data_IF_076776044460
#
_entry.id   IF_076776044460
#
_cell.length_a   1.000
_cell.length_b   1.000
_cell.length_c   1.000
_cell.angle_alpha   90.00
_cell.angle_beta   90.00
_cell.angle_gamma   90.00
#
_symmetry.space_group_name_H-M   'P 1'
#
loop_
_entity.id
_entity.type
_entity.pdbx_description
1 polymer ?
#
# COMPACT_ATOMS: atom_id res chain seq x y z
N UNK A 1 3.18 -2.40 21.60
CA UNK A 1 2.15 -2.23 20.93
C UNK A 1 2.62 -1.20 19.79
N UNK A 2 1.26 -0.54 19.36
CA UNK A 2 1.79 0.05 18.12
C UNK A 2 1.66 1.74 19.39
N UNK A 3 2.74 2.98 18.72
CA UNK A 3 2.56 4.16 19.20
C UNK A 3 1.27 5.11 18.62
N UNK A 4 0.93 5.95 18.77
CA UNK A 4 -0.04 6.88 18.52
C UNK A 4 -0.01 7.32 17.22
N UNK A 5 1.49 7.70 16.77
CA UNK A 5 1.57 7.61 15.46
C UNK A 5 1.54 7.18 14.60
N UNK A 6 2.15 5.78 15.03
CA UNK A 6 1.76 4.47 14.18
C UNK A 6 0.60 4.00 13.93
N UNK A 7 -0.19 4.03 14.72
CA UNK A 7 -1.82 3.68 14.74
C UNK A 7 -2.13 5.07 13.97
N UNK A 8 -2.10 5.87 14.01
CA UNK A 8 -2.47 7.24 13.07
C UNK A 8 -2.11 6.67 11.72
N UNK A 9 -1.05 7.01 11.65
CA UNK A 9 -0.29 6.05 10.51
C UNK A 9 -0.87 4.94 8.82
N UNK A 10 -1.40 4.04 10.06
CA UNK A 10 -2.09 3.18 9.35
C UNK A 10 -3.41 2.97 9.07
N UNK A 11 -4.05 4.25 10.16
CA UNK A 11 -5.70 4.22 9.99
C UNK A 11 -5.86 5.37 8.89
N UNK A 12 -4.87 7.00 8.86
CA UNK A 12 -5.00 7.57 7.40
C UNK A 12 -4.44 7.07 6.21
N UNK A 13 -3.68 5.52 6.62
CA UNK A 13 -3.87 4.98 4.74
C UNK A 13 -4.86 4.02 4.50
N UNK A 14 -6.17 3.63 5.29
CA UNK A 14 -6.83 2.91 5.24
C UNK A 14 -7.81 3.88 4.65
N UNK A 15 -8.24 5.17 5.24
CA UNK A 15 -9.52 5.83 4.76
C UNK A 15 -9.11 6.52 3.49
N UNK A 16 -10.52 6.08 2.69
CA UNK A 16 -10.78 6.78 1.24
C UNK A 16 -12.12 7.45 1.77
N UNK A 17 -11.57 8.92 0.94
CA UNK A 17 -13.27 9.86 0.97
C UNK A 17 -12.88 10.57 -0.54
N UNK A 18 -12.22 10.23 -1.54
CA UNK A 18 -11.93 10.92 -2.57
C UNK A 18 -10.43 10.53 -3.34
N UNK A 19 -10.09 11.60 -4.00
CA UNK A 19 -8.70 11.35 -4.92
C UNK A 19 -7.33 12.10 -4.01
N UNK A 20 -7.63 12.69 -3.18
CA UNK A 20 -6.63 13.53 -2.01
C UNK A 20 -6.50 12.80 -0.80
N UNK A 21 -7.19 11.53 -1.06
CA UNK A 21 -6.56 10.77 0.33
C UNK A 21 -4.76 10.27 0.52
N UNK A 22 -4.42 10.00 1.14
CA UNK A 22 -3.19 9.53 1.37
C UNK A 22 -2.97 8.32 0.95
N UNK A 23 -3.99 7.70 0.91
CA UNK A 23 -3.83 6.16 0.19
C UNK A 23 -4.06 6.62 -1.76
N UNK A 24 -4.37 7.03 -2.50
CA UNK A 24 -4.45 7.60 -3.42
C UNK A 24 -3.21 8.70 -4.10
N UNK A 25 -2.75 9.81 -2.95
CA UNK A 25 -1.60 10.18 -3.23
C UNK A 25 -0.18 9.25 -3.20
N UNK A 26 -0.24 8.95 -2.11
CA UNK A 26 1.36 8.56 -2.08
C UNK A 26 1.28 7.28 -3.02
N UNK A 27 -0.49 6.42 -2.88
CA UNK A 27 0.08 4.92 -4.38
C UNK A 27 0.15 5.55 -5.93
N UNK A 28 -0.18 7.07 -6.04
CA UNK A 28 -0.05 7.18 -6.98
C UNK A 28 1.48 8.01 -7.44
N UNK A 29 2.30 8.45 -6.40
CA UNK A 29 3.53 8.73 -6.24
C UNK A 29 4.67 7.41 -6.63
N UNK A 30 4.40 6.45 -5.54
CA UNK A 30 4.75 5.29 -5.58
C UNK A 30 4.72 4.57 -7.27
N UNK A 31 3.69 5.06 -7.89
CA UNK A 31 3.55 3.82 -9.53
C UNK A 31 4.43 5.21 -10.36
N UNK A 32 4.62 6.55 -9.82
CA UNK A 32 5.30 7.14 -10.83
C UNK A 32 6.67 7.12 -11.14
N UNK A 33 7.43 6.80 -12.18
CA UNK A 33 8.56 6.68 -12.42
C UNK A 33 9.74 7.79 -11.50
N UNK A 34 9.24 8.94 -11.43
CA UNK A 34 9.42 10.17 -11.25
C UNK A 34 10.27 9.84 -9.17
N UNK A 35 11.69 9.33 -8.58
CA UNK A 35 12.14 9.11 -7.67
C UNK A 35 12.06 10.52 -7.11
N UNK A 36 12.91 11.07 -7.78
CA UNK A 36 12.67 12.83 -6.99
C UNK A 36 11.66 13.05 -5.66
N UNK A 37 10.45 12.87 -6.62
CA UNK A 37 9.08 13.25 -5.88
C UNK A 37 8.84 12.31 -5.04
N UNK A 38 9.12 10.86 -4.57
CA UNK A 38 9.15 10.19 -3.48
C UNK A 38 10.11 10.59 -2.21
N UNK A 39 11.12 11.72 -2.31
CA UNK A 39 11.89 11.97 -1.37
C UNK A 39 10.87 12.87 -0.26
N UNK A 40 9.84 13.20 -0.65
CA UNK A 40 8.71 14.14 0.68
C UNK A 40 8.10 12.67 1.21
N UNK A 41 7.84 11.97 1.14
CA UNK A 41 6.86 10.51 1.52
C UNK A 41 8.22 9.49 2.42
N UNK A 42 9.24 10.05 2.36
CA UNK A 42 10.06 8.82 3.14
C UNK A 42 10.00 8.81 4.44
N UNK A 43 9.32 10.66 4.99
CA UNK A 43 9.47 10.31 6.86
C UNK A 43 8.12 9.06 7.26
N UNK A 44 7.20 10.05 5.78
CA UNK A 44 6.09 8.91 6.09
C UNK A 44 6.10 7.12 5.75
N UNK A 45 6.70 6.77 5.04
CA UNK A 45 7.01 5.84 4.46
C UNK A 45 7.63 5.07 5.71
N UNK A 46 8.71 5.52 5.98
CA UNK A 46 9.19 5.15 7.37
C UNK A 46 8.69 4.52 8.68
N UNK A 47 7.73 5.89 9.32
CA UNK A 47 6.71 5.46 10.12
C UNK A 47 5.39 4.53 9.51
N UNK A 48 4.91 4.36 8.76
CA UNK A 48 4.43 3.33 8.24
C UNK A 48 5.38 1.95 8.22
N UNK A 49 5.64 1.96 7.69
CA UNK A 49 6.38 0.56 7.49
C UNK A 49 7.28 0.31 8.85
N UNK A 50 7.33 1.18 9.89
CA UNK A 50 8.12 0.27 11.20
C UNK A 50 6.84 0.13 12.14
N UNK A 51 5.34 0.43 11.84
CA UNK A 51 4.14 0.42 12.32
C UNK A 51 3.70 -1.13 11.52
N UNK A 52 3.91 -1.24 10.32
CA UNK A 52 3.55 -2.47 9.99
C UNK A 52 4.00 -3.89 10.60
N UNK A 53 5.82 -3.56 10.60
CA UNK A 53 6.44 -4.63 10.88
C UNK A 53 6.25 -5.01 12.46
N UNK A 54 5.56 -3.95 13.30
CA UNK A 54 4.94 -4.64 14.72
C UNK A 54 3.61 -5.00 14.99
N UNK A 55 2.79 -5.34 13.54
CA UNK A 55 1.36 -6.48 13.43
C UNK A 55 2.28 -7.59 12.88
N UNK A 56 1.47 -8.72 13.62
CA UNK A 56 1.37 -10.09 13.24
C UNK A 56 0.93 -10.58 11.64
N UNK A 57 2.23 -11.17 11.34
CA UNK A 57 2.03 -11.71 10.13
C UNK A 57 1.10 -12.59 9.44
N UNK A 58 0.08 -12.51 8.67
CA UNK A 58 -0.56 -13.68 7.97
C UNK A 58 -0.42 -14.21 6.93
N UNK A 59 -0.20 -15.72 7.16
CA UNK A 59 -0.01 -16.35 5.86
C UNK A 59 -1.00 -17.28 5.40
N UNK A 60 -2.17 -16.78 4.63
CA UNK A 60 -3.52 -17.16 4.09
C UNK A 60 -3.65 -16.43 2.35
N UNK A 61 -4.33 -17.26 2.07
CA UNK A 61 -5.09 -16.78 0.92
C UNK A 61 -5.48 -15.53 1.08
N UNK A 62 -5.56 -14.43 0.20
CA UNK A 62 -5.59 -12.83 0.43
C UNK A 62 -6.40 -12.47 -1.04
N UNK A 63 -7.67 -11.51 -0.96
CA UNK A 63 -7.72 -11.09 -2.39
C UNK A 63 -7.29 -9.73 -2.42
N UNK A 64 -7.50 -9.19 -3.74
CA UNK A 64 -7.46 -7.73 -3.83
C UNK A 64 -8.21 -7.17 -5.54
N UNK A 65 -8.95 -6.20 -4.66
CA UNK A 65 -9.75 -5.91 -5.98
C UNK A 65 -9.30 -5.00 -6.66
N UNK A 66 -8.89 -5.08 -8.15
CA UNK A 66 -8.61 -4.01 -9.53
C UNK A 66 -9.41 -3.56 -9.87
N UNK A 67 -9.91 -2.39 -10.40
CA UNK A 67 -11.01 -1.68 -10.97
C UNK A 67 -11.15 -1.62 -12.48
N UNK A 68 -9.58 -2.70 -13.11
CA UNK A 68 -8.82 -2.73 -14.60
C UNK A 68 -8.88 -4.11 -14.53
N UNK A 69 -9.36 -4.31 -15.76
CA UNK A 69 -8.89 -5.62 -16.64
C UNK A 69 -7.30 -5.96 -16.34
N UNK A 70 -6.65 -6.44 -15.49
CA UNK A 70 -4.98 -6.88 -15.71
C UNK A 70 -5.26 -7.84 -16.41
N UNK A 71 -5.93 -8.98 -16.74
CA UNK A 71 -5.74 -10.37 -16.50
C UNK A 71 -4.60 -10.57 -17.98
N UNK A 72 -4.54 -10.21 -18.83
CA UNK A 72 -3.42 -10.53 -20.07
C UNK A 72 -2.00 -9.60 -19.50
N UNK A 73 -1.72 -8.60 -18.28
CA UNK A 73 -0.44 -8.28 -17.76
C UNK A 73 0.12 -9.56 -17.20
N UNK A 74 -0.69 -10.58 -16.67
CA UNK A 74 0.25 -11.49 -15.95
C UNK A 74 0.35 -12.82 -16.80
N UNK A 75 1.83 -13.33 -17.07
CA UNK A 75 1.74 -14.62 -17.35
C UNK A 75 2.07 -15.74 -16.24
N UNK A 76 1.88 -17.07 -16.26
CA UNK A 76 2.28 -17.71 -15.26
C UNK A 76 3.58 -18.04 -15.16
N UNK A 77 3.78 -17.77 -13.78
CA UNK A 77 5.10 -18.25 -13.29
C UNK A 77 6.05 -16.39 -13.66
N UNK A 78 5.56 -15.79 -14.12
CA UNK A 78 5.85 -14.36 -13.97
C UNK A 78 6.95 -13.56 -12.57
N UNK A 79 6.99 -13.27 -12.07
CA UNK A 79 7.14 -11.98 -11.10
C UNK A 79 7.28 -10.55 -11.40
N UNK A 80 6.11 -10.73 -10.24
CA UNK A 80 5.74 -8.74 -10.87
C UNK A 80 6.02 -8.14 -9.81
N UNK A 81 6.44 -7.29 -9.92
CA UNK A 81 7.02 -6.21 -9.05
C UNK A 81 5.93 -4.59 -8.72
N UNK A 82 5.13 -4.93 -7.27
CA UNK A 82 3.93 -3.99 -6.97
C UNK A 82 4.64 -2.60 -6.51
N UNK A 83 4.78 -1.78 -7.50
CA UNK A 83 5.57 -0.01 -6.92
C UNK A 83 4.61 0.03 -5.62
N UNK A 84 3.47 0.28 -5.92
CA UNK A 84 2.31 0.87 -4.48
C UNK A 84 2.39 -0.54 -3.32
N UNK A 85 1.92 0.62 -2.51
CA UNK A 85 1.27 -0.59 -1.32
C UNK A 85 0.57 -1.44 -1.58
N UNK A 86 0.48 -2.78 -1.22
CA UNK A 86 -0.91 -3.05 -1.64
C UNK A 86 -1.94 -4.25 -1.02
N UNK A 87 -3.28 -3.15 -0.98
CA UNK A 87 -4.16 -3.77 0.19
C UNK A 87 -4.80 -5.19 0.11
N UNK A 88 -5.12 -5.56 0.91
CA UNK A 88 -6.14 -6.83 0.37
C UNK A 88 -6.93 -7.40 1.68
N UNK A 89 -7.78 -8.33 1.15
CA UNK A 89 -8.70 -8.54 2.21
C UNK A 89 -8.38 -9.94 2.29
N UNK A 90 -9.76 -10.51 3.05
CA UNK A 90 -9.45 -12.12 3.39
C UNK A 90 -10.87 -12.89 2.58
N UNK A 91 -11.40 -12.09 2.39
CA UNK A 91 -12.30 -12.50 1.05
C UNK A 91 -13.93 -13.06 1.44
N UNK A 92 -14.10 -12.92 3.43
CA UNK A 92 -15.14 -13.08 3.51
C UNK A 92 -16.22 -11.73 3.22
#
# INVERSE_FOLDING_TARGET
GLTQDQSAAVYIYTMEWGDTTLYHVLNKALRSENRQALKIWFPYMKLFDTALHKLPTVKEAVWRGVPVDISKNFAKNQIVTWWSVNSCSDGK
#
